data_IF_012584919283
#
_entry.id   IF_012584919283
#
_cell.length_a   1.000
_cell.length_b   1.000
_cell.length_c   1.000
_cell.angle_alpha   90.00
_cell.angle_beta   90.00
_cell.angle_gamma   90.00
#
_symmetry.space_group_name_H-M   'P 1'
#
loop_
_entity.id
_entity.type
_entity.pdbx_description
1 polymer ?
#
# COMPACT_ATOMS: atom_id res chain seq x y z
N UNK A 1 8.75 -18.33 13.94
CA UNK A 1 8.70 -17.09 14.09
C UNK A 1 9.50 -16.05 13.33
N UNK A 2 11.22 -15.63 13.89
CA UNK A 2 11.83 -14.88 13.24
C UNK A 2 11.93 -15.04 12.00
N UNK A 3 12.10 -16.26 11.56
CA UNK A 3 12.64 -16.10 10.28
C UNK A 3 10.96 -16.04 9.17
N UNK A 4 10.14 -16.17 9.62
CA UNK A 4 8.99 -15.60 9.56
C UNK A 4 8.38 -14.32 9.11
N UNK A 5 8.98 -13.86 10.09
CA UNK A 5 8.82 -12.41 10.34
C UNK A 5 9.66 -11.31 9.45
N UNK A 6 10.92 -12.17 9.27
CA UNK A 6 12.24 -11.76 8.27
C UNK A 6 12.19 -11.65 7.34
N UNK A 7 11.01 -12.95 6.76
CA UNK A 7 10.48 -13.03 5.07
C UNK A 7 9.71 -11.96 4.93
N UNK A 8 8.71 -12.02 5.80
CA UNK A 8 7.45 -10.67 5.16
C UNK A 8 7.63 -9.44 5.17
N UNK A 9 9.27 -9.17 6.54
CA UNK A 9 9.45 -7.69 6.15
C UNK A 9 10.09 -7.32 4.90
N UNK A 10 10.91 -8.45 4.61
CA UNK A 10 11.77 -8.53 3.46
C UNK A 10 10.80 -8.36 1.51
N UNK A 11 9.42 -9.32 1.85
CA UNK A 11 8.46 -8.99 1.08
C UNK A 11 8.00 -7.99 0.98
N UNK A 12 7.16 -7.11 2.14
CA UNK A 12 7.25 -6.20 2.38
C UNK A 12 8.13 -5.14 1.41
N UNK A 13 9.11 -4.69 1.84
CA UNK A 13 10.19 -3.83 1.14
C UNK A 13 9.96 -4.42 -0.31
N UNK A 14 10.23 -5.40 -0.68
CA UNK A 14 10.01 -5.95 -1.99
C UNK A 14 8.67 -5.42 -2.96
N UNK A 15 7.74 -5.67 -2.43
CA UNK A 15 6.57 -5.38 -2.82
C UNK A 15 6.09 -3.97 -3.24
N UNK A 16 6.73 -2.68 -2.55
CA UNK A 16 6.75 -1.71 -2.78
C UNK A 16 8.10 -1.34 -3.75
N UNK A 17 8.97 -1.73 -3.67
CA UNK A 17 9.64 -1.73 -4.86
C UNK A 17 8.67 -2.18 -6.34
N UNK A 18 8.40 -3.36 -6.04
CA UNK A 18 7.99 -3.40 -7.32
C UNK A 18 6.43 -2.55 -7.75
N UNK A 19 5.49 -2.30 -6.84
CA UNK A 19 4.95 -1.12 -7.18
C UNK A 19 5.23 0.03 -7.56
N UNK A 20 6.33 0.70 -7.10
CA UNK A 20 7.38 1.50 -7.82
C UNK A 20 7.58 1.49 -9.09
N UNK A 21 7.89 0.61 -9.43
CA UNK A 21 8.84 0.39 -10.98
C UNK A 21 7.22 -0.20 -12.02
N UNK A 22 6.03 -0.62 -11.56
CA UNK A 22 5.07 -1.04 -12.17
C UNK A 22 4.78 0.33 -12.90
N UNK A 23 4.72 0.35 -14.53
CA UNK A 23 4.62 1.26 -15.17
C UNK A 23 3.75 0.56 -16.51
N UNK A 24 3.14 1.56 -16.97
CA UNK A 24 2.40 2.87 -15.93
C UNK A 24 1.37 3.12 -14.94
N UNK A 25 1.03 3.89 -14.63
CA UNK A 25 -0.30 3.94 -13.27
C UNK A 25 -0.02 5.79 -13.48
N UNK A 26 -1.09 5.95 -13.47
CA UNK A 26 -2.05 7.39 -13.87
C UNK A 26 -1.56 7.92 -12.50
N UNK A 27 -1.38 9.53 -12.95
CA UNK A 27 -1.10 10.18 -11.36
C UNK A 27 -0.08 9.73 -10.57
N UNK A 28 0.67 8.34 -10.23
CA UNK A 28 1.79 8.23 -9.66
C UNK A 28 3.26 8.24 -10.25
N UNK A 29 4.47 8.10 -9.20
CA UNK A 29 5.16 8.19 -9.83
C UNK A 29 6.00 6.65 -10.52
N UNK A 30 6.39 6.53 -11.69
CA UNK A 30 6.25 5.62 -12.25
C UNK A 30 7.86 5.54 -13.14
N UNK A 31 8.54 4.36 -14.24
CA UNK A 31 9.54 4.47 -14.71
C UNK A 31 9.42 5.76 -15.76
N UNK A 32 8.34 6.04 -16.40
CA UNK A 32 8.20 6.90 -17.12
C UNK A 32 7.67 8.54 -16.68
N UNK A 33 7.23 8.67 -15.41
CA UNK A 33 7.27 9.96 -15.14
C UNK A 33 6.89 10.10 -13.33
N UNK A 34 6.77 11.40 -13.12
CA UNK A 34 6.44 11.50 -11.65
C UNK A 34 5.17 11.40 -11.36
N UNK A 35 4.16 11.34 -12.54
CA UNK A 35 2.54 11.40 -12.27
C UNK A 35 2.36 13.02 -11.89
N UNK A 36 1.27 13.20 -10.89
CA UNK A 36 1.04 14.02 -10.77
C UNK A 36 1.78 15.07 -9.31
N UNK A 37 2.97 14.45 -9.17
CA UNK A 37 4.28 14.74 -8.33
C UNK A 37 4.95 15.55 -8.76
N UNK A 38 5.21 16.23 -9.63
CA UNK A 38 6.65 17.10 -9.90
C UNK A 38 7.84 17.59 -9.15
N UNK A 39 7.12 17.14 -7.28
CA UNK A 39 8.74 17.36 -6.82
C UNK A 39 9.26 16.03 -6.11
N UNK A 40 8.52 14.84 -6.79
CA UNK A 40 9.27 13.51 -6.54
C UNK A 40 9.55 12.73 -7.75
N UNK A 41 10.75 11.71 -7.75
CA UNK A 41 11.08 11.25 -8.92
C UNK A 41 11.40 9.65 -8.46
N UNK A 42 11.48 8.80 -8.99
CA UNK A 42 11.59 7.21 -8.81
C UNK A 42 13.05 7.14 -7.49
N UNK A 43 14.12 7.81 -7.96
CA UNK A 43 15.53 7.84 -7.32
C UNK A 43 14.96 8.20 -5.82
N UNK A 44 13.96 9.74 -5.68
CA UNK A 44 13.45 10.40 -4.61
C UNK A 44 12.81 9.05 -4.05
N UNK A 45 12.00 8.08 -4.75
CA UNK A 45 10.88 7.42 -4.03
C UNK A 45 12.11 6.40 -3.60
N UNK A 46 13.02 5.74 -4.11
CA UNK A 46 13.88 4.61 -3.69
C UNK A 46 15.07 4.88 -2.56
N UNK A 47 15.03 6.05 -2.65
CA UNK A 47 15.54 6.58 -1.20
C UNK A 47 14.51 6.73 -0.23
N UNK A 48 13.62 7.08 -0.27
CA UNK A 48 12.31 6.70 0.93
C UNK A 48 12.50 5.44 0.92
N UNK A 49 12.11 4.38 0.12
CA UNK A 49 11.70 3.28 0.51
C UNK A 49 12.96 2.19 1.43
N UNK A 50 14.51 2.71 1.04
CA UNK A 50 16.09 2.58 1.97
C UNK A 50 15.45 2.74 3.48
N UNK A 51 14.91 4.00 3.88
CA UNK A 51 14.65 4.63 5.36
C UNK A 51 13.13 3.13 5.57
N UNK A 52 12.28 3.32 4.91
CA UNK A 52 10.85 2.06 4.69
C UNK A 52 11.91 0.65 5.51
N UNK A 53 12.46 0.06 4.59
CA UNK A 53 13.20 -1.18 4.66
C UNK A 53 13.92 -1.36 5.95
N UNK A 54 14.69 -0.07 6.51
CA UNK A 54 15.44 0.24 7.85
C UNK A 54 14.61 -0.27 8.88
N UNK A 55 13.24 1.10 8.52
CA UNK A 55 12.07 0.61 9.25
C UNK A 55 11.71 -0.53 9.67
N UNK A 56 11.11 -1.61 8.68
CA UNK A 56 10.81 -2.65 9.10
C UNK A 56 11.76 -3.60 9.29
N UNK A 57 13.07 -3.70 9.02
CA UNK A 57 13.81 -4.26 10.20
C UNK A 57 13.80 -4.45 11.35
N UNK A 58 14.19 -2.86 11.95
CA UNK A 58 14.22 -2.86 13.16
C UNK A 58 12.78 -2.82 13.71
N UNK A 59 12.00 -2.62 13.22
CA UNK A 59 10.13 -3.28 13.88
C UNK A 59 10.07 -4.82 14.19
N UNK A 60 11.18 -5.55 12.88
CA UNK A 60 10.92 -7.18 12.87
C UNK A 60 11.64 -7.19 14.39
N UNK A 61 12.84 -6.83 14.38
CA UNK A 61 13.68 -7.23 15.93
C UNK A 61 13.22 -6.69 17.43
N UNK A 62 11.81 -5.43 17.41
CA UNK A 62 11.32 -4.80 18.03
C UNK A 62 10.37 -6.14 18.65
N UNK A 63 9.43 -6.42 17.11
CA UNK A 63 8.27 -7.09 17.73
C UNK A 63 8.93 -8.83 18.22
N UNK A 64 9.65 -9.58 17.26
CA UNK A 64 10.74 -10.70 18.42
C UNK A 64 10.81 -11.03 19.38
N UNK A 65 11.26 -9.47 20.04
CA UNK A 65 11.89 -9.44 20.82
C UNK A 65 10.23 -9.03 22.00
N UNK A 66 9.64 -8.68 21.87
CA UNK A 66 8.38 -8.60 22.58
C UNK A 66 8.35 -7.47 23.23
N UNK A 67 8.91 -6.14 22.01
CA UNK A 67 8.43 -4.91 22.81
C UNK A 67 7.35 -4.24 22.91
N UNK A 68 7.18 -3.05 23.40
CA UNK A 68 5.37 -3.07 23.59
C UNK A 68 5.49 -1.98 22.74
N UNK A 69 4.00 -2.06 22.47
CA UNK A 69 3.59 -1.11 20.97
C UNK A 69 3.86 0.59 21.35
N UNK A 70 4.11 0.80 22.33
CA UNK A 70 4.96 2.51 22.51
C UNK A 70 5.70 2.07 21.33
N UNK A 71 7.31 1.24 21.64
CA UNK A 71 8.38 1.31 21.29
C UNK A 71 8.12 1.37 19.49
N UNK A 72 7.34 0.11 19.31
CA UNK A 72 6.78 -0.05 17.74
C UNK A 72 6.07 1.17 16.97
N UNK A 73 5.38 1.64 17.30
CA UNK A 73 4.69 3.20 17.21
C UNK A 73 6.21 4.05 16.85
N UNK A 74 6.85 4.09 18.28
CA UNK A 74 8.22 5.15 17.94
C UNK A 74 8.79 4.84 16.76
N UNK A 75 9.24 4.03 16.41
CA UNK A 75 10.23 3.28 15.39
C UNK A 75 9.16 4.20 13.72
N UNK A 76 8.14 3.68 13.67
CA UNK A 76 7.25 4.17 12.72
C UNK A 76 7.05 5.48 12.53
N UNK A 77 6.85 6.28 13.55
CA UNK A 77 7.11 7.66 14.20
C UNK A 77 8.75 8.15 13.67
N UNK A 78 9.63 7.62 13.75
CA UNK A 78 10.63 7.82 13.35
C UNK A 78 11.29 7.57 12.28
N UNK A 79 10.62 6.48 11.21
CA UNK A 79 10.90 6.76 10.25
C UNK A 79 9.73 7.77 8.96
N UNK A 80 8.84 8.00 9.14
CA UNK A 80 7.99 9.13 8.90
C UNK A 80 8.93 10.70 9.01
N UNK A 81 9.64 10.83 10.32
CA UNK A 81 10.40 11.89 10.05
C UNK A 81 11.58 11.68 9.86
N UNK A 82 12.60 10.92 9.12
CA UNK A 82 13.38 10.44 8.11
C UNK A 82 13.13 10.58 7.00
N UNK A 83 12.17 9.71 6.95
CA UNK A 83 11.23 10.42 4.85
C UNK A 83 11.19 11.97 5.10
N UNK A 84 10.38 12.25 5.44
CA UNK A 84 10.14 14.26 5.43
C UNK A 84 11.55 14.82 5.62
N UNK A 85 12.38 14.26 6.50
CA UNK A 85 13.74 15.19 6.58
C UNK A 85 14.85 14.50 5.25
N UNK A 86 14.69 13.92 4.66
CA UNK A 86 15.30 13.21 2.97
C UNK A 86 14.74 13.76 1.95
N UNK A 87 13.53 13.33 1.96
CA UNK A 87 12.74 13.69 0.91
C UNK A 87 11.86 15.10 0.63
N UNK A 88 11.77 15.48 1.84
CA UNK A 88 10.80 16.80 1.86
C UNK A 88 9.66 16.68 1.63
N UNK A 89 8.81 15.35 1.33
CA UNK A 89 7.52 15.14 1.79
C UNK A 89 7.36 13.43 2.26
N UNK A 90 5.73 13.65 3.17
CA UNK A 90 5.85 12.28 3.66
C UNK A 90 5.02 11.06 2.41
N UNK A 91 5.29 10.73 1.30
CA UNK A 91 5.58 10.14 -0.08
C UNK A 91 5.21 8.75 0.85
N UNK A 92 5.53 7.83 1.72
CA UNK A 92 5.35 6.42 2.07
C UNK A 92 4.65 6.54 3.63
N UNK A 93 3.82 7.39 3.78
CA UNK A 93 3.21 7.22 5.38
C UNK A 93 2.33 6.47 5.52
N UNK A 94 1.33 6.35 4.42
CA UNK A 94 0.58 5.48 4.26
C UNK A 94 0.85 3.96 4.82
N UNK A 95 2.31 3.47 4.04
CA UNK A 95 2.60 2.44 3.85
C UNK A 95 3.45 1.63 4.97
N UNK A 96 3.94 2.93 5.69
CA UNK A 96 5.04 2.50 6.88
C UNK A 96 3.86 2.28 7.91
N UNK A 97 2.66 2.35 8.11
CA UNK A 97 1.82 2.45 9.01
C UNK A 97 1.21 1.21 8.49
N UNK A 98 0.53 1.31 7.40
CA UNK A 98 0.02 -0.57 6.96
C UNK A 98 1.11 -1.71 6.88
N UNK A 99 2.17 -1.60 6.85
CA UNK A 99 3.14 -2.23 6.52
C UNK A 99 3.47 -2.64 8.04
N UNK A 100 3.85 -1.61 8.36
CA UNK A 100 3.84 -2.05 10.53
C UNK A 100 2.58 -2.41 10.69
N UNK A 101 1.86 -2.72 10.51
CA UNK A 101 0.58 -3.26 10.61
C UNK A 101 0.19 -4.46 10.99
N UNK A 102 0.91 -4.96 9.41
CA UNK A 102 0.73 -6.66 9.14
C UNK A 102 1.60 -7.05 9.41
N UNK A 103 2.91 -6.50 9.83
CA UNK A 103 4.24 -7.19 10.82
C UNK A 103 3.71 -7.69 11.97
N UNK A 104 3.68 -6.73 12.35
CA UNK A 104 2.56 -6.89 14.00
C UNK A 104 1.86 -8.25 14.14
N UNK A 105 0.90 -7.58 13.70
CA UNK A 105 -0.39 -8.83 13.68
C UNK A 105 0.36 -10.20 13.11
N UNK A 106 1.01 -10.30 12.07
CA UNK A 106 1.45 -11.44 11.54
C UNK A 106 2.73 -12.28 12.87
N UNK A 107 2.66 -11.50 13.42
CA UNK A 107 3.51 -11.89 14.78
C UNK A 107 2.64 -12.74 15.59
N UNK A 108 1.48 -12.19 15.85
CA UNK A 108 0.84 -13.25 17.05
C UNK A 108 0.42 -13.95 16.85
N UNK A 109 0.16 -14.44 15.42
CA UNK A 109 0.15 -16.01 14.29
C UNK A 109 0.06 -16.49 13.50
N UNK A 110 1.94 -16.72 13.44
CA UNK A 110 2.61 -17.33 12.56
C UNK A 110 2.34 -18.64 11.81
N UNK A 111 1.70 -18.02 10.59
CA UNK A 111 1.26 -19.51 9.88
C UNK A 111 0.03 -19.46 9.95
N UNK A 112 -0.91 -18.52 10.34
CA UNK A 112 -2.48 -18.46 10.54
C UNK A 112 -2.67 -17.74 9.11
N UNK A 113 -4.00 -18.19 8.68
CA UNK A 113 -4.60 -18.17 7.26
C UNK A 113 -4.94 -16.64 7.26
N UNK A 114 -5.53 -16.42 5.85
CA UNK A 114 -5.65 -14.64 5.92
C UNK A 114 -6.48 -14.29 6.83
N UNK A 115 -7.89 -15.28 6.75
CA UNK A 115 -9.03 -14.53 7.59
C UNK A 115 -8.37 -14.38 9.17
N UNK A 116 -7.47 -15.22 10.01
CA UNK A 116 -6.74 -14.68 11.59
C UNK A 116 -6.07 -13.47 11.18
N UNK A 117 -5.17 -13.72 10.12
CA UNK A 117 -4.46 -12.07 9.78
C UNK A 117 -5.38 -10.94 9.83
N UNK A 118 -6.26 -10.81 9.31
CA UNK A 118 -6.93 -9.72 8.90
C UNK A 118 -7.93 -9.39 10.58
N UNK A 119 -8.16 -10.89 11.65
CA UNK A 119 -8.81 -10.43 12.78
C UNK A 119 -7.66 -9.79 13.38
N UNK A 120 -6.41 -10.22 13.43
CA UNK A 120 -5.38 -9.65 14.29
C UNK A 120 -5.08 -7.98 13.69
N UNK A 121 -4.80 -8.01 12.37
CA UNK A 121 -4.83 -6.03 11.73
C UNK A 121 -5.97 -5.77 12.61
N UNK A 122 -7.17 -5.92 12.24
CA UNK A 122 -8.50 -4.90 12.92
C UNK A 122 -8.17 -4.68 14.28
N UNK A 123 -8.03 -5.78 15.09
CA UNK A 123 -7.88 -6.00 16.52
C UNK A 123 -6.39 -4.45 17.54
N UNK A 124 -5.74 -4.95 16.35
CA UNK A 124 -4.38 -4.01 16.32
C UNK A 124 -4.73 -2.97 16.20
N UNK A 125 -4.72 -2.82 14.78
CA UNK A 125 -5.97 -1.15 14.54
C UNK A 125 -6.51 -0.63 15.43
N UNK A 126 -7.93 -1.23 16.01
CA UNK A 126 -8.47 -0.87 16.91
C UNK A 126 -8.17 -0.31 18.35
N UNK A 127 -7.38 -1.30 19.09
CA UNK A 127 -6.06 -0.87 20.28
C UNK A 127 -5.00 0.34 19.75
N UNK A 128 -4.77 0.65 18.76
CA UNK A 128 -3.92 1.76 18.35
C UNK A 128 -4.62 3.25 17.92
N UNK A 129 -6.20 3.04 17.78
CA UNK A 129 -6.92 4.38 17.30
C UNK A 129 -7.81 4.23 19.21
N UNK A 130 -8.09 3.69 19.89
CA UNK A 130 -8.68 3.47 20.91
C UNK A 130 -7.51 4.42 22.19
N UNK A 131 -6.50 3.75 22.36
CA UNK A 131 -5.69 4.67 22.91
C UNK A 131 -5.06 6.01 23.11
N UNK A 132 -5.92 6.57 24.24
CA UNK A 132 -5.81 7.74 24.80
C UNK A 132 -4.31 8.31 25.08
N UNK A 133 -3.62 8.22 24.58
CA UNK A 133 -2.10 8.46 25.04
C UNK A 133 -1.59 9.98 24.43
N UNK A 134 -1.09 10.94 25.21
CA UNK A 134 -0.58 12.29 25.31
C UNK A 134 0.80 12.30 24.46
N UNK A 135 0.77 12.93 23.47
CA UNK A 135 2.10 12.88 22.70
C UNK A 135 2.16 12.34 21.31
N UNK A 136 2.90 11.61 20.40
CA UNK A 136 3.49 11.24 19.44
C UNK A 136 2.27 10.39 19.00
N UNK A 137 2.10 9.37 19.68
CA UNK A 137 0.89 8.72 19.32
C UNK A 137 -0.60 9.05 18.94
N UNK A 138 -0.90 10.72 19.74
CA UNK A 138 -2.28 11.41 19.25
C UNK A 138 -1.88 12.12 18.13
N UNK A 139 -0.43 12.69 18.07
CA UNK A 139 -0.49 13.08 16.59
C UNK A 139 -0.51 12.85 15.40
N UNK A 140 -0.28 11.15 15.56
CA UNK A 140 -0.14 10.28 14.06
C UNK A 140 -1.62 9.42 13.97
N UNK A 141 -2.13 9.27 14.84
CA UNK A 141 -3.83 9.26 15.41
C UNK A 141 -4.57 10.20 14.60
N UNK A 142 -4.39 11.58 15.00
CA UNK A 142 -5.06 12.69 14.39
C UNK A 142 -4.94 12.99 12.60
N UNK A 143 -3.66 12.32 12.42
CA UNK A 143 -3.24 12.37 10.82
C UNK A 143 -4.05 11.09 10.13
N UNK A 144 -4.73 10.67 10.39
CA UNK A 144 -5.17 9.29 9.55
C UNK A 144 -7.38 9.67 9.79
N UNK A 145 -7.57 11.15 10.88
CA UNK A 145 -8.76 10.86 10.60
C UNK A 145 -9.72 11.40 9.63
N UNK A 146 -10.48 10.31 9.65
CA UNK A 146 -11.35 10.81 7.98
C UNK A 146 -11.93 9.94 7.29
N UNK A 147 -11.69 8.76 7.35
CA UNK A 147 -11.67 7.25 6.79
C UNK A 147 -10.53 7.07 5.82
N UNK A 148 -10.47 6.30 4.53
CA UNK A 148 -9.30 5.32 4.47
C UNK A 148 -8.95 4.68 4.77
N UNK A 149 -7.42 4.77 4.73
CA UNK A 149 -6.55 3.53 5.36
C UNK A 149 -6.91 3.27 6.83
N UNK A 150 -7.29 4.33 7.76
CA UNK A 150 -7.68 4.31 8.91
C UNK A 150 -8.71 3.19 9.16
N UNK A 151 -9.23 3.49 8.07
CA UNK A 151 -11.34 2.83 8.21
C UNK A 151 -10.66 1.24 7.11
N UNK A 152 -9.88 0.90 6.17
CA UNK A 152 -9.37 -0.12 5.88
C UNK A 152 -8.43 -0.99 6.98
N UNK A 153 -7.49 -0.21 7.79
CA UNK A 153 -6.92 -0.99 8.45
C UNK A 153 -8.04 -1.87 10.51
N UNK A 154 -9.01 -0.99 10.25
CA UNK A 154 -9.80 -1.44 11.53
C UNK A 154 -10.81 -2.39 10.78
N UNK A 155 -11.02 -2.82 9.51
CA UNK A 155 -12.00 -3.07 8.92
C UNK A 155 -11.16 -4.83 8.71
N UNK A 156 -9.71 -4.84 9.10
CA UNK A 156 -8.95 -6.24 8.64
C UNK A 156 -8.52 -5.54 7.28
N UNK A 157 -8.29 -4.60 6.11
CA UNK A 157 -7.74 -4.33 5.17
C UNK A 157 -8.51 -5.21 3.94
N UNK A 158 -10.12 -4.72 3.97
CA UNK A 158 -10.62 -5.41 2.94
C UNK A 158 -10.55 -5.40 1.41
N UNK A 159 -9.86 -4.16 1.51
CA UNK A 159 -9.96 -3.65 -0.25
C UNK A 159 -8.58 -4.41 -0.72
N UNK A 160 -7.81 -5.04 -0.07
CA UNK A 160 -6.41 -6.23 -0.36
C UNK A 160 -6.91 -7.71 -0.31
N UNK A 161 -7.83 -8.14 0.98
CA UNK A 161 -7.90 -9.26 1.10
C UNK A 161 -8.83 -9.97 0.23
N UNK A 162 -10.15 -9.00 0.28
CA UNK A 162 -11.35 -9.36 -0.33
C UNK A 162 -11.96 -8.88 -1.33
N UNK A 163 -10.89 -7.94 -2.31
CA UNK A 163 -11.24 -7.47 -3.27
C UNK A 163 -9.91 -7.57 -4.28
N UNK A 164 -8.71 -7.56 -4.36
CA UNK A 164 -7.22 -7.02 -4.94
C UNK A 164 -7.26 -9.00 -5.42
N UNK A 165 -6.38 -9.48 -4.05
CA UNK A 165 -6.02 -10.82 -4.43
C UNK A 165 -6.94 -11.94 -4.85
N UNK A 166 -8.55 -11.93 -4.52
CA UNK A 166 -9.03 -12.22 -5.24
C UNK A 166 -9.35 -12.51 -6.79
N UNK A 167 -9.11 -10.70 -7.11
CA UNK A 167 -8.97 -10.44 -8.72
C UNK A 167 -7.49 -11.11 -9.04
N UNK A 168 -6.39 -11.04 -8.58
CA UNK A 168 -4.97 -11.41 -9.27
C UNK A 168 -5.24 -12.71 -9.23
N UNK A 169 -5.65 -13.47 -8.40
CA UNK A 169 -5.98 -15.03 -8.74
C UNK A 169 -7.04 -15.79 -9.59
N UNK A 170 -8.19 -14.81 -9.70
CA UNK A 170 -9.16 -15.05 -10.85
C UNK A 170 -8.54 -14.61 -11.97
N UNK A 171 -7.50 -13.72 -12.12
CA UNK A 171 -7.14 -13.50 -13.76
C UNK A 171 -5.60 -14.62 -14.08
N UNK A 172 -5.39 -15.07 -12.78
CA UNK A 172 -4.19 -16.01 -13.11
C UNK A 172 -5.28 -17.29 -13.53
N UNK A 173 -6.32 -17.79 -12.62
CA UNK A 173 -7.11 -19.20 -13.32
C UNK A 173 -7.54 -19.06 -14.59
N UNK A 174 -7.97 -17.53 -15.21
CA UNK A 174 -8.41 -17.88 -16.71
C UNK A 174 -7.39 -17.82 -17.47
N UNK A 175 -6.04 -18.09 -17.19
CA UNK A 175 -5.22 -18.10 -18.47
C UNK A 175 -4.38 -16.62 -18.11
N UNK A 176 -4.41 -15.61 -17.14
CA UNK A 176 -3.99 -14.31 -17.62
C UNK A 176 -2.23 -14.42 -17.26
N UNK A 177 -1.66 -13.41 -17.22
CA UNK A 177 0.32 -13.59 -16.85
C UNK A 177 -0.11 -12.87 -15.52
N UNK A 178 1.29 -12.96 -15.09
CA UNK A 178 1.65 -12.08 -13.31
C UNK A 178 1.26 -10.83 -13.94
N UNK A 179 1.50 -10.09 -14.66
CA UNK A 179 1.63 -8.40 -15.15
C UNK A 179 0.27 -8.37 -15.21
N UNK A 180 -0.57 -9.06 -16.34
CA UNK A 180 -2.12 -8.58 -16.58
C UNK A 180 -2.56 -8.57 -15.08
N UNK A 181 -2.28 -9.67 -14.40
CA UNK A 181 -2.91 -10.16 -13.13
C UNK A 181 -2.70 -9.14 -12.29
N UNK A 182 -1.73 -8.07 -12.08
CA UNK A 182 -1.35 -7.13 -10.99
C UNK A 182 -2.12 -5.94 -11.16
N UNK A 183 -2.47 -5.58 -13.13
CA UNK A 183 -3.20 -4.52 -13.47
C UNK A 183 -4.43 -4.46 -13.13
N UNK A 184 -5.27 -5.94 -13.28
CA UNK A 184 -6.90 -5.74 -12.99
C UNK A 184 -6.57 -5.78 -11.67
N UNK A 185 -5.49 -5.89 -10.23
CA UNK A 185 -5.40 -5.59 -9.06
C UNK A 185 -5.87 -4.13 -8.85
N UNK A 186 -4.45 -3.72 -9.56
CA UNK A 186 -4.59 -2.04 -9.67
C UNK A 186 -6.19 -1.62 -9.77
N UNK A 187 -6.65 -1.94 -11.04
CA UNK A 187 -7.96 -1.74 -11.41
C UNK A 187 -8.84 -2.16 -10.47
N UNK A 188 -9.24 -2.94 -9.73
CA UNK A 188 -9.98 -3.37 -8.37
C UNK A 188 -9.88 -1.86 -6.98
N UNK A 189 -8.32 -2.23 -7.06
CA UNK A 189 -8.32 -1.35 -5.77
C UNK A 189 -8.77 -0.01 -6.28
N UNK A 190 -8.57 0.65 -7.41
CA UNK A 190 -8.97 2.27 -7.74
C UNK A 190 -10.41 2.28 -8.06
N UNK A 191 -11.39 0.79 -7.80
CA UNK A 191 -12.97 1.20 -7.79
C UNK A 191 -13.04 1.49 -6.18
N UNK A 192 -12.25 0.35 -5.20
CA UNK A 192 -12.46 -0.18 -4.26
C UNK A 192 -12.45 0.98 -3.27
N UNK A 193 -11.13 1.37 -3.26
CA UNK A 193 -10.95 2.24 -1.67
C UNK A 193 -11.05 3.46 -2.40
N UNK A 194 -11.20 4.35 -0.42
CA UNK A 194 -11.88 5.52 -0.32
C UNK A 194 -10.61 6.29 -0.43
N UNK A 195 -9.76 7.02 -1.67
CA UNK A 195 -8.68 7.14 -1.35
C UNK A 195 -8.78 8.63 -1.01
N UNK A 196 -7.77 8.50 0.15
CA UNK A 196 -7.80 10.25 1.00
C UNK A 196 -6.93 11.26 0.21
N UNK A 197 -6.09 10.58 -0.52
CA UNK A 197 -4.96 11.59 -1.16
C UNK A 197 -5.61 11.94 -2.75
N UNK A 198 -6.69 11.05 -3.26
CA UNK A 198 -7.67 11.39 -4.45
C UNK A 198 -8.85 12.67 -3.98
N UNK A 199 -9.26 11.92 -2.73
CA UNK A 199 -9.80 13.18 -2.14
C UNK A 199 -9.74 13.96 -2.26
N UNK A 200 -8.07 14.78 -1.12
CA UNK A 200 -7.50 15.98 -1.81
C UNK A 200 -7.40 16.86 -2.60
N UNK A 201 -6.82 15.68 -3.73
CA UNK A 201 -6.42 16.21 -4.75
C UNK A 201 -7.35 16.46 -5.79
N UNK A 202 -8.63 15.75 -5.94
CA UNK A 202 -9.18 16.04 -6.87
C UNK A 202 -10.66 16.05 -6.47
N UNK A 203 -11.16 15.80 -5.35
CA UNK A 203 -12.38 15.60 -4.35
C UNK A 203 -12.79 14.60 -4.74
N UNK A 204 -14.34 14.36 -4.76
CA UNK A 204 -15.18 13.44 -5.16
C UNK A 204 -15.48 13.53 -6.15
N UNK A 205 -14.98 14.61 -7.42
CA UNK A 205 -14.87 14.04 -9.02
C UNK A 205 -13.84 13.01 -9.00
N UNK A 206 -12.61 13.56 -8.45
CA UNK A 206 -11.49 12.75 -8.54
C UNK A 206 -11.58 11.71 -8.69
N UNK A 207 -12.29 11.73 -7.30
CA UNK A 207 -12.55 9.53 -6.79
C UNK A 207 -13.09 8.74 -7.54
N UNK A 208 -14.62 9.44 -8.39
CA UNK A 208 -14.94 8.56 -9.34
C UNK A 208 -14.32 8.63 -10.36
N UNK A 209 -13.98 9.71 -11.17
CA UNK A 209 -12.97 9.63 -12.10
C UNK A 209 -12.06 8.14 -12.12
N UNK A 210 -11.48 7.89 -10.70
CA UNK A 210 -10.38 7.08 -10.49
C UNK A 210 -10.74 5.57 -10.41
N UNK A 211 -12.53 5.84 -9.88
CA UNK A 211 -13.13 4.76 -9.80
C UNK A 211 -13.74 3.98 -11.37
N UNK A 212 -13.86 5.19 -11.83
CA UNK A 212 -14.51 4.91 -13.43
C UNK A 212 -13.58 4.33 -14.25
N UNK A 213 -11.98 4.46 -14.34
CA UNK A 213 -10.44 4.16 -14.98
C UNK A 213 -10.87 2.68 -14.35
N UNK A 214 -10.71 2.48 -13.16
CA UNK A 214 -10.69 1.16 -12.81
C UNK A 214 -11.18 0.41 -12.93
N UNK A 215 -12.58 0.71 -13.10
CA UNK A 215 -13.77 -0.46 -13.70
C UNK A 215 -13.37 -0.77 -14.97
N UNK A 216 -12.95 0.48 -16.36
CA UNK A 216 -12.52 0.13 -17.19
C UNK A 216 -11.55 -0.33 -17.19
N UNK A 217 -10.46 -0.56 -16.83
CA UNK A 217 -8.82 -0.84 -16.98
C UNK A 217 -8.87 -2.73 -16.67
N UNK A 218 -10.02 -3.06 -15.00
CA UNK A 218 -10.62 -4.38 -15.11
C UNK A 218 -10.82 -5.04 -16.28
N UNK A 219 -11.61 -4.09 -17.00
CA UNK A 219 -12.59 -4.90 -18.01
C UNK A 219 -11.28 -5.27 -19.46
N UNK A 220 -10.56 -4.14 -19.45
CA UNK A 220 -9.63 -4.36 -20.39
C UNK A 220 -8.90 -5.36 -20.66
N UNK A 221 -8.03 -5.73 -18.97
CA UNK A 221 -7.75 -6.83 -18.91
C UNK A 221 -8.27 -7.86 -18.65
N UNK A 222 -9.28 -7.98 -18.28
CA UNK A 222 -10.08 -9.40 -18.18
C UNK A 222 -9.93 -9.66 -20.51
N UNK A 223 -10.83 -8.84 -21.00
CA UNK A 223 -10.96 -8.73 -22.39
C UNK A 223 -9.40 -9.22 -23.29
N UNK A 224 -8.25 -8.98 -22.67
CA UNK A 224 -6.91 -8.65 -23.64
C UNK A 224 -6.66 -7.79 -24.32
N UNK A 225 -7.68 -6.64 -23.90
CA UNK A 225 -7.40 -5.08 -24.55
C UNK A 225 -6.07 -4.41 -24.45
N UNK A 226 -5.85 -3.43 -25.40
CA UNK A 226 -4.85 -2.19 -24.83
C UNK A 226 -4.63 -1.42 -23.73
N UNK A 227 -4.43 -1.97 -22.63
CA UNK A 227 -5.02 -1.44 -21.40
C UNK A 227 -3.80 -0.27 -20.82
N UNK A 228 -2.94 -0.69 -21.60
CA UNK A 228 -1.43 -0.17 -21.68
C UNK A 228 -1.45 1.05 -22.27
N UNK A 229 -1.54 1.58 -23.22
CA UNK A 229 -1.99 3.02 -23.89
C UNK A 229 -3.61 3.53 -23.48
N UNK A 230 -4.32 2.86 -22.79
CA UNK A 230 -5.13 3.59 -22.00
C UNK A 230 -4.50 3.78 -20.33
N UNK A 231 -3.57 3.75 -20.01
CA UNK A 231 -3.27 3.74 -18.72
C UNK A 231 -2.26 5.43 -19.19
N UNK A 232 -1.21 5.47 -20.34
CA UNK A 232 -0.74 6.62 -20.77
C UNK A 232 -1.47 7.04 -20.47
N UNK A 233 -2.94 7.34 -21.76
CA UNK A 233 -3.66 8.65 -21.48
C UNK A 233 -3.99 8.75 -20.45
N UNK A 234 -4.56 7.75 -19.45
CA UNK A 234 -5.17 8.52 -18.79
C UNK A 234 -3.95 9.29 -17.54
N UNK A 235 -2.76 8.57 -17.24
CA UNK A 235 -1.19 9.33 -16.89
C UNK A 235 -1.45 11.06 -17.17
N UNK A 236 -1.65 10.98 -18.50
CA UNK A 236 -1.73 12.45 -19.10
C UNK A 236 -2.86 13.38 -18.71
N UNK A 237 -3.85 13.01 -18.76
CA UNK A 237 -5.30 13.37 -17.91
C UNK A 237 -4.58 13.51 -16.48
N UNK A 238 -4.08 13.01 -15.55
CA UNK A 238 -4.09 12.84 -14.15
C UNK A 238 -3.30 13.68 -13.98
N UNK A 239 -1.78 14.07 -14.68
CA UNK A 239 -0.95 15.56 -14.82
C UNK A 239 -1.75 16.65 -14.54
N UNK A 240 -2.35 16.44 -15.57
CA UNK A 240 -3.06 18.04 -15.88
C UNK A 240 -3.89 18.47 -14.30
N UNK A 241 -4.86 17.21 -14.13
CA UNK A 241 -5.95 17.38 -13.03
C UNK A 241 -4.83 17.24 -11.52
N UNK A 242 -4.11 17.43 -11.74
CA UNK A 242 -2.89 16.86 -10.39
C UNK A 242 -3.45 15.90 -9.47
N UNK A 243 -4.03 15.05 -10.31
CA UNK A 243 -4.74 13.91 -9.48
C UNK A 243 -4.12 12.36 -9.38
N UNK A 244 -4.32 11.79 -7.92
CA UNK A 244 -3.09 11.48 -7.12
C UNK A 244 -4.19 10.17 -6.48
N UNK A 245 -3.61 9.61 -6.58
CA UNK A 245 -3.84 8.19 -5.57
C UNK A 245 -2.88 6.86 -4.51
N UNK A 246 -2.82 7.58 -3.85
CA UNK A 246 -1.54 7.62 -2.95
C UNK A 246 -1.93 6.74 -2.20
N UNK A 247 -3.56 6.22 -1.38
CA UNK A 247 -3.74 4.89 -0.76
C UNK A 247 -4.03 3.50 -1.61
N UNK A 248 -4.26 3.74 -2.73
CA UNK A 248 -4.19 2.88 -4.07
C UNK A 248 -2.51 2.11 -4.16
N UNK A 249 -2.28 3.39 -4.36
CA UNK A 249 -0.39 2.86 -4.08
C UNK A 249 0.13 1.38 -3.47
N UNK A 250 -0.17 2.50 -2.07
CA UNK A 250 0.03 1.86 -0.55
C UNK A 250 -0.62 0.49 -0.69
N UNK A 251 -1.70 0.29 -0.85
CA UNK A 251 -2.53 -1.39 -0.72
C UNK A 251 -2.15 -2.27 -2.06
N UNK A 252 -1.37 -1.42 -2.97
CA UNK A 252 -1.13 -2.44 -4.13
C UNK A 252 0.13 -2.69 -3.66
N UNK A 253 1.27 -2.02 -3.33
CA UNK A 253 2.23 -2.85 -2.75
C UNK A 253 2.13 -3.71 -1.45
N UNK A 254 1.09 -3.44 -0.46
CA UNK A 254 0.63 -4.94 0.01
C UNK A 254 0.30 -5.86 -0.30
N UNK A 255 -0.09 -5.49 -1.17
CA UNK A 255 -1.14 -6.68 -2.33
C UNK A 255 -0.04 -7.66 -2.76
N UNK A 256 1.17 -7.27 -3.58
CA UNK A 256 2.02 -7.22 -4.30
C UNK A 256 3.30 -7.67 -3.26
N UNK A 257 3.77 -7.50 -1.64
CA UNK A 257 4.37 -8.13 -0.42
C UNK A 257 3.93 -9.49 -0.32
N UNK A 258 2.06 -9.46 0.16
CA UNK A 258 1.58 -10.60 0.18
C UNK A 258 1.96 -11.47 -0.70
N UNK A 259 1.55 -11.66 -1.89
CA UNK A 259 1.66 -12.57 -3.11
C UNK A 259 2.90 -13.45 -2.87
N UNK A 260 4.01 -12.28 -2.97
CA UNK A 260 5.55 -12.85 -2.66
C UNK A 260 5.71 -13.80 -1.46
N UNK A 261 5.15 -13.46 -0.17
CA UNK A 261 5.25 -14.07 0.76
C UNK A 261 4.31 -15.11 0.63
N UNK A 262 3.28 -15.51 0.22
CA UNK A 262 2.72 -16.66 0.15
C UNK A 262 3.27 -17.51 -1.41
N UNK A 263 4.07 -17.24 -1.91
CA UNK A 263 4.70 -17.42 -3.06
C UNK A 263 3.75 -17.80 -4.56
N UNK A 264 2.51 -17.08 -4.33
CA UNK A 264 1.60 -16.77 -5.59
C UNK A 264 2.26 -16.03 -6.62
N UNK A 265 3.32 -14.95 -6.21
CA UNK A 265 4.20 -13.95 -7.21
C UNK A 265 5.58 -14.21 -7.07
N UNK A 266 6.46 -14.45 -7.61
CA UNK A 266 7.86 -14.88 -7.82
C UNK A 266 8.72 -13.60 -8.06
N UNK A 267 9.81 -12.60 -7.46
CA UNK A 267 10.11 -11.60 -7.58
C UNK A 267 11.00 -11.76 -9.12
N UNK A 268 10.77 -11.59 -10.18
CA UNK A 268 11.79 -11.41 -11.64
C UNK A 268 12.98 -10.52 -11.16
#
# INVERSE_FOLDING_TARGET
MRSHLEKLATDLVRGAFMELYLTPKPGLVDMCDSGAHPELSVARMEASLKIVALYLVDLCKAVSKGEEMATQVGLGVAAERAVQRAIGTSCHKGYIFLGGLVLCASASDPGGDEAALRASISSLAATFFERDEPGSATRVRNRFQGGGIRDEALAGLPSLFEQALPVFRREISNGGNRGSAVFAMLGRLMQTVEDSTTLRSGGRSGLRTVREDGRLLERMVAQRDDFLSFLAERNSHYRREKLTMGGVAGLLALALAWLCHTGELEAA
#
